data_IF_224831842991
#
_entry.id   IF_224831842991
#
_cell.length_a   1.000
_cell.length_b   1.000
_cell.length_c   1.000
_cell.angle_alpha   90.00
_cell.angle_beta   90.00
_cell.angle_gamma   90.00
#
_symmetry.space_group_name_H-M   'P 1'
#
loop_
_entity.id
_entity.type
_entity.pdbx_description
1 polymer ?
#
# COMPACT_ATOMS: atom_id res chain seq x y z
N UNK A 1 7.81 3.91 -21.83
CA UNK A 1 6.64 3.42 -20.78
C UNK A 1 6.49 2.11 -19.83
N UNK A 2 6.75 2.22 -19.26
CA UNK A 2 6.66 1.08 -18.40
C UNK A 2 6.10 0.65 -17.82
N UNK A 3 5.58 -0.74 -17.60
CA UNK A 3 4.25 -1.26 -16.97
C UNK A 3 4.58 -2.67 -16.39
N UNK A 4 3.86 -2.56 -15.21
CA UNK A 4 3.88 -3.59 -14.18
C UNK A 4 2.40 -4.46 -14.43
N UNK A 5 2.19 -5.42 -15.19
CA UNK A 5 1.28 -6.30 -15.54
C UNK A 5 0.59 -7.00 -13.71
N UNK A 6 1.39 -6.98 -12.94
CA UNK A 6 1.09 -7.79 -11.57
C UNK A 6 0.79 -6.42 -10.68
N UNK A 7 0.25 -5.19 -11.30
CA UNK A 7 -0.32 -3.94 -10.98
C UNK A 7 -1.86 -3.37 -10.81
N UNK A 8 -2.00 -2.81 -12.20
CA UNK A 8 -3.57 -2.50 -13.00
C UNK A 8 -3.53 -3.57 -13.54
N UNK A 9 -2.92 -4.78 -14.21
CA UNK A 9 -3.43 -5.64 -14.76
C UNK A 9 -3.45 -6.97 -14.90
N UNK A 10 -3.86 -7.14 -12.84
CA UNK A 10 -4.01 -8.02 -11.99
C UNK A 10 -3.18 -9.70 -12.35
N UNK A 11 -2.38 -9.56 -13.27
CA UNK A 11 -1.50 -10.79 -12.91
C UNK A 11 -1.25 -11.21 -11.70
N UNK A 12 -1.00 -12.77 -10.98
CA UNK A 12 -0.13 -12.59 -9.48
C UNK A 12 1.49 -12.22 -9.55
N UNK A 13 1.87 -11.56 -8.68
CA UNK A 13 2.55 -11.10 -7.81
C UNK A 13 3.23 -12.42 -7.62
N UNK A 14 2.92 -13.44 -6.56
CA UNK A 14 2.85 -14.66 -6.18
C UNK A 14 4.44 -14.73 -5.30
N UNK A 15 4.82 -14.09 -4.55
CA UNK A 15 6.06 -13.96 -3.67
C UNK A 15 7.14 -14.26 -4.77
N UNK A 16 7.58 -13.31 -5.85
CA UNK A 16 8.42 -13.16 -6.85
C UNK A 16 8.18 -14.09 -8.00
N UNK A 17 6.59 -14.20 -8.06
CA UNK A 17 6.41 -14.95 -9.72
C UNK A 17 6.70 -14.05 -10.68
N UNK A 18 6.30 -14.83 -11.94
CA UNK A 18 6.92 -14.44 -13.19
C UNK A 18 6.30 -12.91 -13.25
N UNK A 19 7.47 -11.92 -13.44
CA UNK A 19 7.40 -11.09 -13.89
C UNK A 19 6.89 -10.98 -15.57
N UNK A 20 6.25 -9.72 -15.81
CA UNK A 20 6.19 -9.40 -16.78
C UNK A 20 5.48 -7.95 -17.03
N UNK A 21 6.48 -6.88 -17.44
CA UNK A 21 6.92 -5.73 -17.52
C UNK A 21 7.07 -5.16 -18.99
N UNK A 22 5.70 -5.33 -20.01
CA UNK A 22 5.98 -4.19 -20.85
C UNK A 22 6.66 -3.06 -20.98
N UNK A 23 7.37 -3.07 -22.21
CA UNK A 23 8.07 -1.65 -22.09
C UNK A 23 7.55 -0.83 -23.38
N UNK A 24 7.55 0.22 -23.68
CA UNK A 24 7.40 1.03 -24.80
C UNK A 24 7.95 2.09 -24.79
N UNK A 25 9.05 2.75 -25.70
CA UNK A 25 9.65 3.57 -26.25
C UNK A 25 9.54 4.45 -27.58
N UNK A 26 10.08 5.79 -27.32
CA UNK A 26 9.62 6.64 -28.91
C UNK A 26 10.74 6.05 -29.61
N UNK A 27 10.09 6.37 -30.74
CA UNK A 27 11.18 6.08 -31.82
C UNK A 27 12.50 5.87 -31.96
N UNK A 28 13.00 7.08 -31.42
CA UNK A 28 14.78 7.68 -31.39
C UNK A 28 14.94 6.68 -30.51
N UNK A 29 14.60 6.27 -29.45
CA UNK A 29 14.85 5.18 -28.59
C UNK A 29 14.97 3.58 -29.38
N UNK A 30 14.13 3.11 -30.05
CA UNK A 30 13.70 1.88 -30.51
C UNK A 30 15.13 0.98 -31.25
N UNK A 31 16.33 2.09 -31.48
CA UNK A 31 17.33 1.50 -32.06
C UNK A 31 17.94 0.87 -30.79
N UNK A 32 17.90 0.93 -29.76
CA UNK A 32 18.69 0.54 -28.69
C UNK A 32 17.75 -0.22 -27.25
N UNK A 33 16.87 -1.31 -28.06
CA UNK A 33 16.08 -2.23 -27.60
C UNK A 33 17.03 -3.12 -26.97
N UNK A 34 16.79 -3.64 -25.75
CA UNK A 34 17.56 -5.46 -25.48
C UNK A 34 17.63 -6.20 -26.76
N UNK A 35 18.61 -6.89 -27.48
CA UNK A 35 18.72 -8.04 -28.07
C UNK A 35 18.57 -9.30 -27.54
N UNK A 36 18.17 -10.39 -28.48
CA UNK A 36 18.35 -11.76 -27.62
C UNK A 36 19.61 -12.36 -28.69
N UNK A 37 20.44 -13.22 -28.32
CA UNK A 37 20.85 -14.24 -29.09
C UNK A 37 20.08 -15.32 -29.93
N UNK A 38 19.14 -15.61 -29.75
CA UNK A 38 18.15 -16.70 -30.06
C UNK A 38 16.65 -16.34 -30.48
N UNK A 39 16.54 -14.92 -30.26
CA UNK A 39 15.08 -14.62 -31.28
C UNK A 39 15.36 -13.22 -31.58
N UNK A 40 15.08 -13.09 -32.90
CA UNK A 40 15.10 -11.33 -33.43
C UNK A 40 14.19 -10.32 -32.70
N UNK A 41 14.75 -9.99 -31.86
CA UNK A 41 14.58 -8.99 -30.85
C UNK A 41 15.30 -7.97 -30.99
N UNK A 42 14.96 -6.39 -30.55
CA UNK A 42 16.07 -5.02 -30.39
C UNK A 42 15.77 -4.42 -31.03
N UNK A 43 16.79 -2.98 -31.37
CA UNK A 43 16.83 -2.56 -32.11
C UNK A 43 18.15 -3.13 -33.10
N UNK A 44 18.99 -1.96 -34.23
CA UNK A 44 19.98 -2.17 -34.98
C UNK A 44 21.26 -2.13 -34.06
N UNK A 45 21.21 -0.96 -32.82
CA UNK A 45 22.05 -1.09 -31.52
C UNK A 45 21.92 -0.98 -30.55
N UNK A 46 21.14 -2.28 -30.76
CA UNK A 46 20.25 -2.63 -29.55
C UNK A 46 21.37 -3.33 -27.99
N UNK A 47 21.34 -3.23 -27.07
CA UNK A 47 22.45 -3.38 -25.69
C UNK A 47 21.70 -5.61 -25.85
N UNK A 48 22.87 -5.80 -25.04
CA UNK A 48 22.92 -7.24 -24.83
C UNK A 48 21.47 -8.10 -23.97
N UNK A 49 21.15 -8.61 -24.34
CA UNK A 49 20.13 -9.61 -23.72
C UNK A 49 19.68 -9.41 -22.06
N UNK A 50 19.27 -8.56 -21.36
CA UNK A 50 18.70 -8.35 -20.11
C UNK A 50 18.32 -9.95 -19.68
N UNK A 51 17.71 -10.62 -20.42
CA UNK A 51 16.62 -11.81 -19.49
C UNK A 51 16.74 -13.06 -20.33
N UNK A 52 16.86 -13.91 -19.50
CA UNK A 52 16.72 -15.35 -20.70
C UNK A 52 15.49 -15.43 -21.17
N UNK A 53 14.37 -15.26 -21.29
CA UNK A 53 12.97 -15.39 -21.79
C UNK A 53 12.65 -13.53 -22.67
N UNK A 54 13.00 -13.14 -23.46
CA UNK A 54 12.66 -11.69 -23.69
C UNK A 54 11.02 -11.43 -23.92
N UNK A 55 10.30 -12.67 -24.10
CA UNK A 55 8.57 -12.03 -24.07
C UNK A 55 8.27 -12.40 -22.67
N UNK A 56 9.09 -12.76 -21.74
CA UNK A 56 8.60 -12.98 -20.20
C UNK A 56 7.82 -14.50 -19.69
N UNK A 57 6.89 -14.56 -18.99
CA UNK A 57 6.08 -16.04 -19.04
C UNK A 57 4.93 -15.22 -20.12
N UNK A 58 4.82 -15.74 -21.08
CA UNK A 58 3.18 -16.21 -22.07
C UNK A 58 2.15 -15.88 -21.46
N UNK A 59 1.89 -17.09 -20.82
CA UNK A 59 0.90 -18.02 -20.37
C UNK A 59 0.35 -16.74 -19.67
N UNK A 60 1.08 -16.33 -18.98
CA UNK A 60 0.00 -15.13 -17.69
C UNK A 60 -0.32 -14.04 -18.16
N UNK A 61 0.13 -13.75 -19.82
CA UNK A 61 -0.72 -12.88 -20.44
C UNK A 61 -2.09 -12.60 -20.20
N UNK A 62 -2.40 -14.16 -20.44
CA UNK A 62 -4.27 -14.70 -20.57
C UNK A 62 -4.63 -13.96 -19.34
N UNK A 63 -4.57 -14.02 -18.07
CA UNK A 63 -4.93 -13.26 -17.26
C UNK A 63 -5.51 -11.89 -17.16
N UNK A 64 -4.16 -10.99 -17.77
CA UNK A 64 -4.57 -9.64 -18.15
C UNK A 64 -5.23 -9.23 -19.67
N UNK A 65 -5.14 -10.42 -20.17
CA UNK A 65 -6.43 -10.29 -21.56
C UNK A 65 -7.77 -10.42 -20.73
N UNK A 66 -8.06 -11.27 -20.15
CA UNK A 66 -9.46 -11.95 -19.74
C UNK A 66 -9.94 -10.07 -18.94
N UNK A 67 -8.65 -10.01 -17.39
CA UNK A 67 -8.97 -8.53 -17.04
C UNK A 67 -9.67 -7.69 -17.91
N UNK A 68 -8.87 -6.99 -19.01
CA UNK A 68 -9.25 -6.14 -19.93
C UNK A 68 -10.47 -6.22 -21.02
N UNK A 69 -10.35 -7.76 -20.68
CA UNK A 69 -12.02 -7.59 -21.47
C UNK A 69 -13.42 -7.97 -21.06
N UNK A 70 -12.85 -8.02 -19.68
CA UNK A 70 -13.91 -8.15 -18.61
C UNK A 70 -14.59 -7.19 -18.09
N UNK A 71 -13.30 -6.15 -18.24
CA UNK A 71 -13.55 -4.43 -17.63
C UNK A 71 -14.07 -3.70 -19.31
N UNK A 72 -13.27 -3.98 -20.29
CA UNK A 72 -13.47 -2.68 -20.99
C UNK A 72 -13.04 -1.41 -20.70
N UNK A 73 -12.95 -0.40 -21.65
CA UNK A 73 -11.62 0.26 -21.81
C UNK A 73 -12.95 1.78 -20.42
N UNK A 74 -14.13 1.35 -20.55
CA UNK A 74 -14.86 1.97 -19.90
C UNK A 74 -14.57 1.50 -18.45
N UNK A 75 -14.41 0.49 -17.88
CA UNK A 75 -14.56 -0.31 -16.72
C UNK A 75 -12.78 0.33 -16.26
N UNK A 76 -11.80 0.04 -17.21
CA UNK A 76 -10.61 0.16 -17.00
C UNK A 76 -10.18 1.93 -16.35
N UNK A 77 -11.10 2.72 -17.47
CA UNK A 77 -10.81 4.18 -16.69
C UNK A 77 -11.16 4.28 -15.15
N UNK A 78 -12.57 3.62 -14.98
CA UNK A 78 -13.31 3.82 -13.85
C UNK A 78 -12.56 3.57 -12.82
N UNK A 79 -12.04 1.66 -12.73
CA UNK A 79 -11.13 1.44 -11.70
C UNK A 79 -10.06 2.61 -11.17
N UNK A 80 -9.67 3.01 -12.17
CA UNK A 80 -8.61 4.47 -11.96
C UNK A 80 -8.79 5.86 -11.50
N UNK A 81 -10.11 5.64 -11.90
CA UNK A 81 -10.65 6.87 -10.84
C UNK A 81 -11.40 6.72 -9.46
N UNK A 82 -12.05 5.65 -9.84
CA UNK A 82 -11.75 5.72 -8.22
C UNK A 82 -10.87 4.99 -6.85
N UNK A 83 -9.82 4.26 -7.84
CA UNK A 83 -8.61 3.83 -6.87
C UNK A 83 -7.72 5.67 -6.47
N UNK A 84 -8.26 6.61 -7.26
CA UNK A 84 -7.84 8.07 -7.23
C UNK A 84 -8.85 8.78 -5.90
N UNK A 85 -10.17 8.10 -6.26
CA UNK A 85 -11.01 8.91 -5.39
C UNK A 85 -10.86 8.32 -3.68
N UNK A 86 -10.96 6.95 -4.03
CA UNK A 86 -11.02 6.01 -2.44
C UNK A 86 -9.45 6.81 -1.34
N UNK A 87 -8.44 6.61 -2.20
CA UNK A 87 -6.89 7.85 -1.83
C UNK A 87 -7.45 8.78 -1.44
N UNK A 88 -8.13 10.00 -2.27
CA UNK A 88 -7.85 10.96 -1.43
C UNK A 88 -9.47 11.29 -0.52
N UNK A 89 -10.02 10.34 -0.24
CA UNK A 89 -10.91 9.79 0.68
C UNK A 89 -10.87 9.61 1.72
N UNK A 90 -10.10 8.74 1.55
CA UNK A 90 -8.69 8.12 3.23
C UNK A 90 -7.48 9.76 3.43
N UNK A 91 -7.47 10.39 2.52
CA UNK A 91 -6.81 11.76 2.96
C UNK A 91 -7.82 12.32 3.79
N UNK A 92 -8.46 12.84 3.50
CA UNK A 92 -9.57 13.66 3.90
C UNK A 92 -9.80 13.87 5.19
N UNK A 93 -10.29 11.94 5.71
CA UNK A 93 -10.86 11.53 6.83
C UNK A 93 -9.14 11.64 7.83
N UNK A 94 -8.03 11.50 7.12
CA UNK A 94 -7.03 11.32 7.92
C UNK A 94 -6.18 12.90 8.11
N UNK A 95 -5.92 13.67 7.45
CA UNK A 95 -4.94 15.40 7.18
C UNK A 95 -5.36 15.88 8.36
N UNK A 96 -5.97 15.91 9.43
CA UNK A 96 -6.48 16.35 10.80
C UNK A 96 -5.97 15.79 12.09
N UNK A 97 -5.45 14.52 11.62
CA UNK A 97 -4.79 13.39 12.58
C UNK A 97 -2.91 13.07 11.96
N UNK A 98 -2.95 13.31 10.80
CA UNK A 98 -1.49 12.65 10.21
C UNK A 98 -1.17 13.49 9.20
N UNK A 99 0.30 14.14 9.05
CA UNK A 99 0.98 14.71 8.05
C UNK A 99 0.98 13.87 6.39
N UNK A 100 0.38 14.59 5.33
CA UNK A 100 0.29 14.07 3.69
C UNK A 100 1.70 14.56 3.95
N UNK A 101 2.73 13.67 3.14
CA UNK A 101 3.98 13.92 2.96
C UNK A 101 4.22 14.77 1.21
N UNK A 102 3.29 14.09 0.69
CA UNK A 102 3.65 14.85 -0.90
C UNK A 102 1.99 15.02 -1.54
N UNK A 103 1.57 16.22 -1.98
CA UNK A 103 0.34 16.43 -2.54
C UNK A 103 0.63 16.89 -4.05
N UNK A 104 -0.31 16.89 -4.82
CA UNK A 104 -0.28 17.67 -6.20
C UNK A 104 0.02 19.64 -5.88
N UNK A 105 -0.38 20.09 -6.83
CA UNK A 105 -0.95 21.53 -6.75
C UNK A 105 -1.81 21.91 -6.05
N UNK A 106 -3.28 20.50 -6.33
CA UNK A 106 -4.62 20.71 -6.10
C UNK A 106 -4.42 20.45 -4.63
N UNK A 107 -3.40 20.13 -3.89
CA UNK A 107 -3.57 19.42 -2.30
C UNK A 107 -4.40 18.08 -2.69
N UNK A 108 -4.32 17.35 -3.72
CA UNK A 108 -4.45 15.86 -4.08
C UNK A 108 -3.38 15.19 -4.52
N UNK A 109 -4.04 13.76 -4.02
CA UNK A 109 -2.84 12.96 -4.30
C UNK A 109 -3.38 11.80 -4.81
N UNK A 110 -2.51 11.14 -5.77
CA UNK A 110 -2.89 10.33 -6.48
C UNK A 110 -3.79 9.29 -6.46
N UNK A 111 -3.12 7.35 -6.31
CA UNK A 111 -4.02 6.54 -6.26
C UNK A 111 -3.21 6.34 -4.85
N UNK A 112 -2.54 6.59 -4.61
CA UNK A 112 -1.88 6.60 -2.84
C UNK A 112 -1.20 7.63 -1.74
N UNK A 113 -1.12 7.43 -0.88
CA UNK A 113 -0.69 8.65 -0.14
C UNK A 113 0.67 8.28 0.93
N UNK A 114 1.62 9.09 1.18
CA UNK A 114 2.25 9.17 1.97
C UNK A 114 1.72 9.95 3.43
N UNK A 115 1.77 9.06 4.37
CA UNK A 115 1.66 9.50 5.70
C UNK A 115 2.92 9.66 6.50
N UNK A 116 3.37 10.80 7.42
CA UNK A 116 4.68 11.34 7.67
C UNK A 116 4.49 10.88 9.39
N UNK A 117 5.02 10.00 9.64
CA UNK A 117 4.85 9.15 11.11
C UNK A 117 6.24 9.64 11.89
N UNK A 118 7.29 10.53 11.28
CA UNK A 118 8.73 10.27 11.94
C UNK A 118 8.48 11.56 12.92
N UNK A 119 7.71 12.63 13.23
CA UNK A 119 7.28 12.96 15.00
C UNK A 119 7.04 12.33 15.98
N UNK A 120 6.58 11.02 15.64
CA UNK A 120 5.92 10.27 16.42
C UNK A 120 7.03 9.47 17.38
N UNK A 121 8.09 9.16 16.91
CA UNK A 121 9.54 8.67 17.59
C UNK A 121 9.84 9.25 18.49
N UNK A 122 9.79 10.72 18.38
CA UNK A 122 10.33 12.10 18.96
C UNK A 122 9.27 12.11 20.52
N UNK A 123 8.16 12.58 20.23
CA UNK A 123 6.77 12.66 20.67
C UNK A 123 6.77 11.80 21.93
N UNK A 124 6.59 10.29 21.26
CA UNK A 124 6.08 9.25 22.24
C UNK A 124 6.90 7.81 22.02
N UNK A 125 8.08 8.06 21.71
CA UNK A 125 9.00 7.03 21.51
C UNK A 125 8.45 5.54 20.39
N UNK A 126 7.36 6.48 19.74
CA UNK A 126 6.66 5.15 18.74
C UNK A 126 7.18 5.40 17.30
N UNK A 127 7.33 3.80 16.05
CA UNK A 127 8.02 4.09 15.30
C UNK A 127 6.81 3.57 14.03
N UNK A 128 7.30 3.71 13.13
CA UNK A 128 5.70 3.22 12.32
C UNK A 128 5.56 1.95 11.81
N UNK A 129 6.84 1.32 12.41
CA UNK A 129 6.71 -0.28 12.94
C UNK A 129 5.79 -0.09 13.74
N UNK A 130 5.66 0.36 14.62
CA UNK A 130 4.64 0.02 15.89
C UNK A 130 3.16 0.47 15.68
N UNK A 131 3.20 1.08 14.69
CA UNK A 131 2.16 1.19 14.20
C UNK A 131 1.47 0.47 13.30
N UNK A 132 2.31 0.17 11.93
CA UNK A 132 2.22 -0.98 11.63
C UNK A 132 1.28 -2.75 11.97
N UNK A 133 2.82 -3.09 13.16
CA UNK A 133 2.08 -3.96 14.23
C UNK A 133 0.48 -3.85 14.84
N UNK A 134 0.24 -2.46 14.89
CA UNK A 134 -1.11 -2.09 15.82
C UNK A 134 -1.82 -1.99 14.76
N UNK A 135 -1.95 -1.74 13.34
CA UNK A 135 -2.95 -2.41 12.43
C UNK A 135 -3.19 -3.31 12.43
N UNK A 136 -2.50 -4.48 12.72
CA UNK A 136 -2.79 -5.93 12.59
C UNK A 136 -3.69 -6.45 13.60
N UNK A 137 -3.71 -5.79 14.30
CA UNK A 137 -5.01 -5.77 15.89
C UNK A 137 -5.87 -5.64 15.03
N UNK A 138 -6.23 -4.35 14.66
CA UNK A 138 -7.72 -3.89 13.87
C UNK A 138 -7.65 -5.04 13.06
N UNK A 139 -7.05 -5.73 12.35
CA UNK A 139 -7.41 -6.38 11.64
C UNK A 139 -6.86 -6.25 9.75
N UNK A 140 -5.78 -5.51 9.97
CA UNK A 140 -5.13 -4.86 9.01
C UNK A 140 -4.58 -5.65 8.35
N UNK A 141 -3.75 -5.89 7.04
CA UNK A 141 -2.29 -5.84 6.79
C UNK A 141 -1.92 -4.83 6.39
N UNK A 142 -0.74 -4.36 7.47
CA UNK A 142 0.20 -3.61 7.35
C UNK A 142 0.33 -2.33 6.01
N UNK A 143 0.04 -1.38 5.74
CA UNK A 143 0.31 -0.77 4.74
C UNK A 143 2.36 -0.82 4.20
N UNK A 144 2.69 -0.43 2.94
CA UNK A 144 4.51 -0.44 3.12
C UNK A 144 4.72 0.65 4.32
N UNK A 145 5.58 -0.25 4.97
CA UNK A 145 6.80 1.00 5.83
C UNK A 145 7.74 1.41 5.40
N UNK A 146 8.24 2.57 5.66
CA UNK A 146 9.60 3.28 5.74
C UNK A 146 9.44 3.31 4.50
N UNK A 147 8.77 3.64 3.15
CA UNK A 147 9.38 3.91 1.84
C UNK A 147 7.83 4.39 0.94
N UNK A 148 8.22 5.56 0.09
CA UNK A 148 9.54 6.12 -0.18
C UNK A 148 10.56 6.32 0.51
N UNK A 149 9.87 6.93 1.54
CA UNK A 149 10.83 7.87 3.16
C UNK A 149 10.98 6.78 4.47
N UNK A 150 12.14 6.75 5.11
CA UNK A 150 12.25 6.17 6.37
C UNK A 150 11.14 7.03 7.15
N UNK A 151 10.35 6.20 8.13
CA UNK A 151 9.57 6.32 9.25
C UNK A 151 8.24 7.02 8.38
N UNK A 152 7.76 6.36 7.38
CA UNK A 152 6.45 6.96 6.50
C UNK A 152 5.53 5.64 6.33
N UNK A 153 4.31 5.93 6.28
CA UNK A 153 3.39 4.00 6.11
C UNK A 153 2.79 5.29 4.11
N UNK A 154 2.65 3.99 3.80
CA UNK A 154 2.12 4.24 1.96
C UNK A 154 0.66 3.81 1.97
N UNK A 155 -0.01 4.15 1.72
CA UNK A 155 -1.65 3.82 1.85
C UNK A 155 -1.78 3.59 0.77
N UNK A 156 -2.26 2.72 0.20
CA UNK A 156 -2.80 2.53 -1.05
C UNK A 156 -4.32 1.76 -1.18
N UNK A 157 -5.26 2.32 -0.73
CA UNK A 157 -6.83 1.61 -0.84
C UNK A 157 -7.36 0.67 -1.74
N UNK A 158 -6.62 1.14 -3.52
CA UNK A 158 -7.26 0.64 -4.29
C UNK A 158 -8.59 1.05 -4.37
N UNK A 159 -9.00 0.76 -6.01
CA UNK A 159 -10.38 0.52 -6.63
C UNK A 159 -11.59 -0.45 -5.83
N UNK A 160 -10.58 -1.70 -5.13
CA UNK A 160 -11.44 -3.04 -4.72
C UNK A 160 -12.17 -2.60 -3.31
N UNK A 161 -11.61 -1.73 -2.70
CA UNK A 161 -12.46 -1.48 -1.35
C UNK A 161 -13.91 -0.54 -1.48
N UNK A 162 -14.45 -1.33 -0.26
CA UNK A 162 -15.65 -0.60 0.16
C UNK A 162 -15.76 0.56 0.83
N UNK A 163 -16.21 1.21 0.71
CA UNK A 163 -16.74 2.86 2.01
C UNK A 163 -16.60 2.15 2.83
N UNK A 164 -17.25 1.56 3.73
CA UNK A 164 -17.82 0.84 4.69
C UNK A 164 -15.68 0.19 5.37
N UNK A 165 -14.95 -0.15 4.42
CA UNK A 165 -13.73 -0.75 4.49
C UNK A 165 -12.66 0.41 4.74
N UNK A 166 -12.76 1.35 3.76
CA UNK A 166 -12.43 2.15 4.08
C UNK A 166 -12.38 3.58 5.39
N UNK A 167 -13.98 3.41 5.54
CA UNK A 167 -14.23 4.21 6.60
C UNK A 167 -13.71 3.23 8.08
N UNK A 168 -13.48 2.18 8.26
CA UNK A 168 -12.86 0.87 9.22
C UNK A 168 -11.23 1.39 9.07
N UNK A 169 -10.70 1.35 8.17
CA UNK A 169 -9.61 1.40 8.24
C UNK A 169 -9.28 3.22 8.63
N UNK A 170 -9.75 4.10 8.60
CA UNK A 170 -10.05 5.38 9.13
C UNK A 170 -10.07 5.78 10.17
N UNK A 171 -11.06 5.34 11.13
CA UNK A 171 -11.14 4.97 12.45
C UNK A 171 -10.16 4.19 13.17
N UNK A 172 -9.41 3.07 12.49
CA UNK A 172 -8.45 2.06 13.10
C UNK A 172 -7.62 3.63 13.54
N UNK A 173 -7.00 4.22 12.38
CA UNK A 173 -5.73 4.79 11.60
C UNK A 173 -5.90 6.05 13.03
N UNK A 174 -6.90 6.68 13.41
CA UNK A 174 -7.62 8.05 14.18
C UNK A 174 -7.22 7.26 15.72
N UNK A 175 -7.74 5.78 15.92
CA UNK A 175 -7.37 5.52 17.12
C UNK A 175 -6.30 4.94 17.59
N UNK A 176 -5.32 5.03 17.22
CA UNK A 176 -3.77 4.60 17.14
C UNK A 176 -3.34 5.83 16.80
N UNK A 177 -4.02 7.14 16.42
CA UNK A 177 -3.38 8.17 16.28
C UNK A 177 -3.57 9.03 18.47
N UNK A 178 -4.78 8.81 18.98
CA UNK A 178 -5.61 8.70 19.79
C UNK A 178 -4.49 7.65 21.24
N UNK A 179 -4.48 6.78 20.89
CA UNK A 179 -3.60 5.85 22.06
C UNK A 179 -1.82 6.89 21.61
N UNK A 180 -1.33 7.04 20.84
CA UNK A 180 -0.11 7.79 20.60
C UNK A 180 -0.37 9.12 21.88
N UNK A 181 -1.14 9.92 21.32
CA UNK A 181 -1.20 10.46 22.22
C UNK A 181 -1.41 10.79 23.56
N UNK A 182 -1.73 9.18 23.82
CA UNK A 182 -2.00 8.76 25.28
C UNK A 182 -0.39 8.62 25.60
N UNK A 183 0.11 7.97 25.20
CA UNK A 183 1.59 7.89 25.24
C UNK A 183 2.35 9.15 25.50
N UNK A 184 2.07 10.03 24.30
CA UNK A 184 2.37 11.20 24.47
C UNK A 184 2.58 12.37 25.90
N UNK A 185 0.97 11.82 26.22
CA UNK A 185 0.58 12.83 27.79
C UNK A 185 1.24 11.91 28.98
N UNK A 186 1.72 10.87 28.77
CA UNK A 186 2.34 10.02 30.28
C UNK A 186 1.42 9.44 30.74
N UNK A 187 -0.27 9.01 30.17
CA UNK A 187 -0.92 8.02 30.23
C UNK A 187 -0.23 6.47 30.24
N UNK A 188 -0.06 6.45 29.70
CA UNK A 188 1.20 4.69 28.98
C UNK A 188 2.32 5.15 29.01
N UNK A 189 2.94 4.19 29.36
CA UNK A 189 4.37 3.69 29.17
C UNK A 189 5.02 4.05 27.63
N UNK A 190 6.36 4.40 27.84
CA UNK A 190 6.63 4.71 26.48
C UNK A 190 7.57 3.36 26.33
N UNK A 191 7.63 2.55 26.94
CA UNK A 191 8.40 1.37 26.61
C UNK A 191 7.52 0.08 27.00
N UNK A 192 6.19 0.11 27.58
CA UNK A 192 5.40 -0.77 27.81
C UNK A 192 4.08 -0.56 27.23
N UNK A 193 3.32 -0.11 26.09
CA UNK A 193 2.44 0.16 25.83
C UNK A 193 1.73 -0.50 24.33
N UNK A 194 0.44 -0.23 24.56
CA UNK A 194 -0.88 -1.35 23.47
C UNK A 194 0.27 -1.03 21.92
N UNK A 195 1.09 -0.27 21.45
CA UNK A 195 1.32 -0.04 20.52
C UNK A 195 2.68 -0.79 20.16
N UNK A 196 3.85 -0.98 20.98
CA UNK A 196 5.06 -1.84 21.56
C UNK A 196 4.71 -2.90 21.37
N UNK A 197 4.09 -3.20 22.34
CA UNK A 197 3.50 -4.94 22.33
C UNK A 197 2.78 -5.33 21.06
N UNK A 198 2.24 -4.78 20.78
CA UNK A 198 1.59 -5.24 19.01
C UNK A 198 2.20 -6.09 18.29
N UNK A 199 1.78 -7.10 17.52
CA UNK A 199 -0.02 -7.49 17.41
C UNK A 199 -0.08 -8.46 18.51
N UNK A 200 -1.18 -8.08 19.15
CA UNK A 200 -1.58 -9.35 20.24
C UNK A 200 -2.31 -10.58 19.81
N UNK A 201 -1.47 -11.29 20.80
CA UNK A 201 -2.53 -12.81 20.50
C UNK A 201 -3.97 -12.92 20.93
N UNK A 202 -4.37 -14.02 20.62
CA UNK A 202 -5.60 -14.30 21.27
C UNK A 202 -5.74 -14.16 22.49
N UNK A 203 -4.99 -14.92 22.98
CA UNK A 203 -4.69 -15.04 24.38
C UNK A 203 -4.63 -14.37 25.60
N UNK A 204 -3.44 -12.99 24.65
CA UNK A 204 -3.71 -11.53 25.68
C UNK A 204 -4.72 -11.05 25.69
N UNK A 205 -5.24 -11.15 24.45
CA UNK A 205 -6.78 -10.40 24.53
C UNK A 205 -8.07 -10.53 25.48
N UNK A 206 -7.92 -12.04 26.07
CA UNK A 206 -8.62 -12.46 26.82
C UNK A 206 -8.64 -12.29 27.85
N UNK A 207 -7.43 -12.44 28.46
CA UNK A 207 -6.65 -12.44 29.74
C UNK A 207 -6.95 -11.13 30.58
N UNK A 208 -7.67 -11.73 31.67
CA UNK A 208 -8.26 -10.34 33.04
C UNK A 208 -7.38 -9.29 33.47
N UNK A 209 -6.20 -9.32 33.18
CA UNK A 209 -5.28 -8.34 33.39
C UNK A 209 -5.10 -7.23 32.60
N UNK A 210 -5.43 -7.58 30.90
CA UNK A 210 -5.17 -6.35 30.49
C UNK A 210 -6.53 -5.06 29.87
N UNK A 211 -5.48 -4.28 30.39
CA UNK A 211 -5.98 -3.02 31.01
C UNK A 211 -6.53 -1.92 30.11
N UNK A 212 -5.88 -2.42 28.48
CA UNK A 212 -5.96 -1.40 27.44
C UNK A 212 -7.13 -1.84 26.58
N UNK A 213 -7.47 -3.01 26.56
CA UNK A 213 -8.88 -3.42 25.69
C UNK A 213 -10.05 -3.09 25.52
N UNK A 214 -10.62 -1.91 26.60
CA UNK A 214 -12.01 -1.94 26.56
C UNK A 214 -12.66 -1.14 25.41
N UNK A 215 -11.84 -0.74 24.45
CA UNK A 215 -12.32 -0.36 22.65
C UNK A 215 -12.60 -1.71 21.95
N UNK A 216 -11.81 -2.52 21.86
CA UNK A 216 -12.23 -3.65 20.72
C UNK A 216 -12.94 -4.78 21.05
N UNK A 217 -13.67 -5.06 22.11
CA UNK A 217 -14.44 -5.95 22.54
C UNK A 217 -15.86 -5.33 22.20
N UNK A 218 -16.06 -4.23 22.29
CA UNK A 218 -17.41 -3.07 22.22
C UNK A 218 -17.95 -3.14 20.92
N UNK A 219 -17.43 -3.18 19.55
CA UNK A 219 -17.74 -3.00 18.42
C UNK A 219 -18.21 -3.88 17.51
N UNK A 220 -17.67 -4.84 18.35
CA UNK A 220 -17.76 -6.40 17.01
C UNK A 220 -19.29 -7.12 17.59
N UNK A 221 -19.97 -6.49 18.54
CA UNK A 221 -20.83 -7.36 18.76
C UNK A 221 -22.13 -6.40 18.51
N UNK A 222 -22.21 -5.98 17.26
CA UNK A 222 -23.50 -5.29 16.46
C UNK A 222 -23.27 -5.76 14.81
#
# INVERSE_FOLDING_TARGET
CHLNLHKTFAIPHGGGGPGMGPIGVAKHLAPFLPTNPIIKTGGERGIKAINGAPWGSALILIISYGYIKLLGAKGLKKSTEIAILNANYLKAKLIDHYSVLYCGPTGKVAHEMILDCRSFKKEAAIEVEDIAKRLMDYGFHAPTVSFPVAGTLMIEPTESESLKELDRFAEAMISIKEEINEIKNEVYDQESNVLKNAPHTAHEAIEDNWKQCDVWITDNKK
#
